data_IF_086282791897
#
_entry.id   IF_086282791897
#
_cell.length_a   1.000
_cell.length_b   1.000
_cell.length_c   1.000
_cell.angle_alpha   90.00
_cell.angle_beta   90.00
_cell.angle_gamma   90.00
#
_symmetry.space_group_name_H-M   'P 1'
#
loop_
_entity.id
_entity.type
_entity.pdbx_description
1 polymer ?
#
# COMPACT_ATOMS: atom_id res chain seq x y z
N UNK A 1 -2.68 -10.16 -4.83
CA UNK A 1 -2.81 -10.34 -3.57
C UNK A 1 -2.88 -8.91 -2.95
N UNK A 2 -3.91 -9.04 -2.29
CA UNK A 2 -4.33 -7.57 -1.41
C UNK A 2 -5.12 -7.84 0.21
N UNK A 3 -4.85 -7.39 1.11
CA UNK A 3 -5.37 -7.85 2.61
C UNK A 3 -5.51 -8.81 3.04
N UNK A 4 -4.73 -9.31 2.78
CA UNK A 4 -4.55 -11.37 2.90
C UNK A 4 -5.62 -11.73 2.38
N UNK A 5 -6.47 -11.17 1.17
CA UNK A 5 -7.05 -12.09 0.43
C UNK A 5 -6.04 -11.94 -1.04
N UNK A 6 -5.86 -13.27 -1.53
CA UNK A 6 -5.30 -13.87 -3.02
C UNK A 6 -6.02 -14.39 -3.83
N UNK A 7 -6.14 -14.59 -5.01
CA UNK A 7 -6.87 -15.29 -5.63
C UNK A 7 -5.47 -15.79 -7.45
N UNK A 8 -6.04 -16.71 -8.07
CA UNK A 8 -4.68 -16.88 -9.50
C UNK A 8 -6.24 -16.78 -10.10
N UNK A 9 -5.50 -15.61 -11.38
CA UNK A 9 -6.12 -15.58 -12.99
C UNK A 9 -5.10 -16.04 -14.06
N UNK A 10 -5.35 -15.93 -15.20
CA UNK A 10 -4.07 -16.13 -16.46
C UNK A 10 -5.06 -14.79 -17.19
N UNK A 11 -3.81 -14.34 -17.73
CA UNK A 11 -4.30 -13.06 -18.90
C UNK A 11 -2.71 -13.65 -20.34
N UNK A 12 -3.39 -13.33 -21.59
CA UNK A 12 -2.38 -13.68 -22.13
C UNK A 12 -1.80 -12.17 -22.69
N UNK A 13 -0.39 -12.70 -22.56
CA UNK A 13 0.74 -11.87 -22.98
C UNK A 13 1.66 -11.76 -24.55
N UNK A 14 2.28 -10.93 -25.03
CA UNK A 14 3.20 -10.80 -25.96
C UNK A 14 4.18 -11.59 -25.47
N UNK A 15 4.61 -12.79 -26.20
CA UNK A 15 5.62 -13.53 -25.86
C UNK A 15 7.10 -12.66 -25.76
N UNK A 16 7.47 -11.68 -26.58
CA UNK A 16 8.49 -10.65 -26.89
C UNK A 16 8.65 -9.65 -25.79
N UNK A 17 8.50 -9.80 -24.49
CA UNK A 17 8.09 -9.03 -23.70
C UNK A 17 9.21 -9.53 -22.23
N UNK A 18 9.85 -8.94 -21.11
CA UNK A 18 9.86 -9.42 -20.28
C UNK A 18 8.93 -8.19 -19.24
N UNK A 19 9.44 -9.18 -17.84
CA UNK A 19 8.96 -8.62 -16.62
C UNK A 19 9.88 -8.28 -15.49
N UNK A 20 9.52 -7.14 -14.52
CA UNK A 20 10.92 -7.37 -13.34
C UNK A 20 9.59 -6.74 -12.32
N UNK A 21 10.04 -6.85 -11.29
CA UNK A 21 9.73 -6.52 -9.85
C UNK A 21 9.42 -5.01 -9.77
N UNK A 22 8.38 -4.87 -9.43
CA UNK A 22 8.05 -2.94 -9.16
C UNK A 22 7.31 -3.13 -10.81
N UNK A 23 7.24 -3.91 -11.68
CA UNK A 23 6.44 -3.22 -12.61
C UNK A 23 4.87 -3.27 -12.31
N UNK A 24 4.26 -2.25 -13.20
CA UNK A 24 3.31 -2.37 -12.89
C UNK A 24 2.18 -2.46 -14.05
N UNK A 25 0.94 -3.26 -14.29
CA UNK A 25 0.12 -3.26 -15.04
C UNK A 25 -1.05 -3.60 -14.66
N UNK A 26 -1.95 -4.02 -15.88
CA UNK A 26 -3.58 -4.07 -15.63
C UNK A 26 -3.73 -5.37 -16.13
N UNK A 27 -4.46 -6.21 -15.15
CA UNK A 27 -4.73 -7.59 -15.24
C UNK A 27 -6.93 -7.66 -15.40
N UNK A 28 -7.33 -7.91 -16.39
CA UNK A 28 -8.57 -7.81 -16.79
C UNK A 28 -8.83 -9.72 -16.19
N UNK A 29 -9.86 -9.38 -15.38
CA UNK A 29 -10.19 -10.83 -14.79
C UNK A 29 -12.14 -10.50 -15.10
N UNK A 30 -12.85 -11.33 -15.18
CA UNK A 30 -14.33 -11.46 -15.33
C UNK A 30 -14.60 -10.79 -14.12
N UNK A 31 -14.37 -10.23 -13.14
CA UNK A 31 -15.42 -9.26 -12.02
C UNK A 31 -14.61 -8.12 -12.08
N UNK A 32 -13.61 -7.51 -12.67
CA UNK A 32 -12.81 -6.18 -12.77
C UNK A 32 -11.55 -6.23 -13.46
N UNK A 33 -11.21 -5.26 -13.78
CA UNK A 33 -10.22 -4.47 -14.18
C UNK A 33 -9.28 -4.06 -12.80
N UNK A 34 -8.00 -4.32 -12.64
CA UNK A 34 -7.39 -4.16 -11.38
C UNK A 34 -5.68 -4.05 -12.02
N UNK A 35 -5.51 -2.71 -11.31
CA UNK A 35 -3.83 -2.33 -11.64
C UNK A 35 -3.04 -3.10 -10.52
N UNK A 36 -2.50 -3.89 -10.88
CA UNK A 36 -1.18 -4.65 -10.30
C UNK A 36 -0.20 -3.89 -10.05
N UNK A 37 1.03 -4.26 -9.13
CA UNK A 37 2.34 -4.65 -9.31
C UNK A 37 3.37 -6.06 -9.04
N UNK A 38 3.83 -6.10 -9.71
CA UNK A 38 5.07 -7.31 -9.43
C UNK A 38 5.39 -7.05 -8.23
N UNK A 39 5.43 -8.31 -7.65
CA UNK A 39 5.99 -8.52 -5.94
C UNK A 39 7.28 -9.50 -5.72
N UNK A 40 7.20 -10.11 -7.28
CA UNK A 40 8.02 -11.33 -7.45
C UNK A 40 7.88 -12.39 -8.26
N UNK A 41 8.76 -13.09 -8.70
CA UNK A 41 8.99 -14.09 -10.58
C UNK A 41 9.29 -14.81 -10.00
N UNK A 42 8.56 -15.93 -10.34
CA UNK A 42 9.02 -16.97 -9.91
C UNK A 42 9.57 -18.24 -11.10
N UNK A 43 10.45 -18.54 -11.95
CA UNK A 43 11.03 -19.16 -12.97
C UNK A 43 11.24 -21.02 -12.81
N UNK A 44 11.10 -21.08 -12.04
CA UNK A 44 11.35 -22.51 -11.68
C UNK A 44 11.18 -23.07 -9.78
N UNK A 45 10.84 -24.02 -9.46
CA UNK A 45 11.06 -24.55 -7.94
C UNK A 45 11.79 -23.84 -7.14
N UNK A 46 11.37 -22.97 -6.42
CA UNK A 46 12.25 -22.53 -5.52
C UNK A 46 12.93 -21.11 -6.30
N UNK A 47 12.86 -20.57 -7.53
CA UNK A 47 13.41 -19.73 -8.14
C UNK A 47 13.15 -18.58 -8.30
N UNK A 48 13.28 -17.55 -7.49
CA UNK A 48 13.24 -16.05 -7.48
C UNK A 48 14.16 -15.32 -8.51
N UNK A 49 13.49 -14.49 -9.07
CA UNK A 49 14.62 -13.29 -9.90
C UNK A 49 13.90 -12.12 -9.68
N UNK A 50 14.61 -10.86 -10.28
CA UNK A 50 14.22 -9.56 -10.25
C UNK A 50 13.79 -9.08 -11.51
N UNK A 51 14.30 -10.09 -12.56
CA UNK A 51 13.75 -9.61 -14.38
C UNK A 51 13.37 -11.15 -14.32
N UNK A 52 12.69 -11.63 -15.43
CA UNK A 52 12.69 -12.53 -16.04
C UNK A 52 12.13 -12.37 -17.99
N UNK A 53 12.33 -12.39 -18.78
CA UNK A 53 11.96 -13.03 -20.18
C UNK A 53 10.05 -13.68 -19.77
N UNK A 54 9.39 -13.21 -20.56
CA UNK A 54 7.87 -13.43 -20.24
C UNK A 54 7.32 -15.63 -20.56
N UNK A 55 7.98 -15.65 -21.58
CA UNK A 55 8.22 -17.30 -21.87
C UNK A 55 8.95 -18.07 -20.71
N UNK A 56 10.02 -17.38 -19.80
CA UNK A 56 10.39 -18.19 -18.62
C UNK A 56 9.74 -17.97 -17.45
N UNK A 57 9.21 -17.03 -17.24
CA UNK A 57 8.07 -17.19 -16.06
C UNK A 57 7.39 -18.11 -15.86
N UNK A 58 7.03 -18.91 -14.91
CA UNK A 58 6.25 -20.28 -14.34
C UNK A 58 4.97 -19.33 -13.51
N UNK A 59 5.59 -18.16 -12.90
CA UNK A 59 4.10 -17.72 -11.52
C UNK A 59 4.89 -15.71 -11.86
N UNK A 60 4.27 -15.44 -11.67
CA UNK A 60 3.81 -13.87 -11.34
C UNK A 60 3.11 -13.42 -9.69
N UNK A 61 3.96 -13.27 -9.09
CA UNK A 61 3.54 -12.37 -7.58
C UNK A 61 2.68 -11.44 -7.44
N UNK A 62 1.56 -10.66 -7.60
CA UNK A 62 1.39 -9.52 -8.04
C UNK A 62 0.48 -9.16 -6.65
N UNK A 63 0.33 -7.52 -6.57
CA UNK A 63 -0.69 -6.91 -5.74
C UNK A 63 -1.55 -5.56 -5.99
N UNK A 64 -2.90 -5.26 -6.06
CA UNK A 64 -3.31 -4.70 -6.50
C UNK A 64 -2.90 -3.43 -5.49
N UNK A 65 -3.08 -2.48 -6.63
CA UNK A 65 -2.45 -1.12 -6.48
C UNK A 65 -3.64 0.00 -6.62
N UNK A 66 -4.29 -0.32 -7.10
CA UNK A 66 -5.20 0.65 -7.86
C UNK A 66 -6.27 1.50 -6.21
N UNK A 67 -6.80 0.68 -5.79
CA UNK A 67 -7.57 0.80 -4.65
C UNK A 67 -6.81 -0.01 -3.31
N UNK A 68 -6.50 0.90 -2.08
CA UNK A 68 -5.35 -0.08 -1.75
C UNK A 68 -6.46 0.27 0.56
N UNK A 69 -6.36 -0.75 0.79
CA UNK A 69 -6.48 -0.67 2.16
C UNK A 69 -4.97 0.09 2.85
N UNK A 70 -4.92 1.18 3.40
CA UNK A 70 -3.80 1.42 4.51
C UNK A 70 -4.12 1.46 5.85
N UNK A 71 -3.09 1.02 6.42
CA UNK A 71 -3.65 0.50 8.06
C UNK A 71 -2.87 2.02 8.32
N UNK A 72 -3.73 2.94 9.49
CA UNK A 72 -3.55 3.81 9.83
C UNK A 72 -2.89 3.43 11.34
N UNK A 73 -1.87 3.96 12.34
CA UNK A 73 -1.73 4.11 13.86
C UNK A 73 -2.44 5.44 14.35
N UNK A 74 -3.24 5.45 15.36
CA UNK A 74 -3.52 6.99 15.42
C UNK A 74 -3.01 6.78 16.93
N UNK A 75 -1.93 8.27 17.11
CA UNK A 75 -1.71 8.55 18.77
C UNK A 75 -2.74 9.50 19.08
N UNK A 76 -2.82 9.47 20.52
CA UNK A 76 -3.76 10.05 20.88
C UNK A 76 -3.76 11.75 21.10
N UNK A 77 -4.30 12.93 21.18
CA UNK A 77 -3.82 13.98 21.39
C UNK A 77 -3.91 14.17 23.16
N UNK A 78 -2.38 15.01 23.07
CA UNK A 78 -1.85 15.21 24.42
C UNK A 78 -3.35 15.49 25.22
N UNK A 79 -2.73 14.35 26.23
CA UNK A 79 -3.95 14.52 27.98
C UNK A 79 -4.85 13.76 27.74
N UNK A 80 -5.32 13.09 26.78
CA UNK A 80 -6.22 11.83 26.90
C UNK A 80 -5.89 10.59 27.19
N UNK A 81 -6.59 9.59 28.13
CA UNK A 81 -5.51 9.03 28.10
C UNK A 81 -5.84 7.38 27.05
N UNK A 82 -4.38 7.37 26.86
CA UNK A 82 -3.62 5.68 26.72
C UNK A 82 -4.33 4.80 25.47
N UNK A 83 -5.39 5.40 24.52
CA UNK A 83 -5.22 4.08 23.19
C UNK A 83 -4.88 4.68 22.14
N UNK A 84 -3.48 4.55 21.72
CA UNK A 84 -3.12 4.41 20.32
C UNK A 84 -4.08 3.16 19.39
N UNK A 85 -4.83 3.73 18.98
CA UNK A 85 -5.96 2.68 17.66
C UNK A 85 -5.29 2.80 16.47
N UNK A 86 -5.49 1.89 16.22
CA UNK A 86 -5.47 0.86 14.17
C UNK A 86 -6.41 1.40 13.69
N UNK A 87 -7.04 1.96 12.72
CA UNK A 87 -7.77 2.07 11.43
C UNK A 87 -7.68 1.72 10.04
N UNK A 88 -8.31 1.14 9.27
CA UNK A 88 -7.89 1.17 7.69
C UNK A 88 -8.69 1.88 6.93
N UNK A 89 -7.81 2.98 6.27
CA UNK A 89 -8.52 3.88 5.44
C UNK A 89 -8.41 3.13 4.08
N UNK A 90 -9.54 3.28 3.18
CA UNK A 90 -9.39 2.56 1.87
C UNK A 90 -9.13 4.07 0.41
N UNK A 91 -8.31 4.27 0.22
CA UNK A 91 -7.63 5.25 -0.57
C UNK A 91 -7.25 4.61 -2.36
N UNK A 92 -7.31 5.96 -3.45
CA UNK A 92 -6.65 5.44 -4.65
C UNK A 92 -5.28 5.22 -3.84
N UNK A 93 -4.24 3.99 -5.34
CA UNK A 93 -3.39 4.10 -4.65
C UNK A 93 -2.13 5.08 -4.42
N UNK A 94 -2.42 6.14 -5.77
CA UNK A 94 -1.95 7.52 -6.48
C UNK A 94 -2.20 8.31 -5.29
N UNK A 95 -3.29 8.24 -3.89
CA UNK A 95 -3.64 9.28 -3.29
C UNK A 95 -1.61 9.75 -2.19
N UNK A 96 -1.71 10.69 -1.82
CA UNK A 96 -0.46 10.81 -1.21
C UNK A 96 -0.39 11.39 0.50
N UNK A 97 0.26 10.54 0.71
CA UNK A 97 0.10 10.70 2.73
C UNK A 97 1.70 11.62 2.60
N UNK A 98 1.29 12.67 3.18
CA UNK A 98 2.26 13.80 3.59
C UNK A 98 2.86 14.08 5.01
N UNK A 99 3.43 13.90 5.38
CA UNK A 99 4.24 13.76 7.04
C UNK A 99 3.64 16.07 7.20
N UNK A 100 3.05 15.99 7.69
CA UNK A 100 2.77 17.02 8.82
C UNK A 100 1.26 17.94 8.40
N UNK A 101 0.89 16.95 7.25
CA UNK A 101 -0.79 17.06 6.13
C UNK A 101 -1.64 16.49 7.35
N UNK A 102 -2.42 17.00 7.62
CA UNK A 102 -3.89 16.66 8.22
C UNK A 102 -4.92 15.79 6.56
N UNK A 103 -4.97 15.21 7.03
CA UNK A 103 -5.97 14.07 6.32
C UNK A 103 -7.19 14.05 6.87
N UNK A 104 -8.42 13.82 6.39
CA UNK A 104 -9.79 13.64 6.27
C UNK A 104 -10.82 12.66 5.74
N UNK A 105 -10.84 11.49 6.37
CA UNK A 105 -11.77 10.18 5.55
C UNK A 105 -13.66 10.09 6.52
N UNK A 106 -13.97 10.57 6.51
CA UNK A 106 -15.23 10.12 6.86
C UNK A 106 -15.18 11.10 8.18
N UNK A 107 -15.92 10.33 9.22
CA UNK A 107 -15.58 10.75 10.99
C UNK A 107 -14.01 11.19 11.10
N UNK A 108 -13.18 10.48 10.81
CA UNK A 108 -11.91 10.52 11.28
C UNK A 108 -10.97 11.78 10.67
N UNK A 109 -10.41 12.84 11.49
CA UNK A 109 -9.26 13.07 10.97
C UNK A 109 -8.02 13.54 11.66
N UNK A 110 -6.93 13.11 11.36
CA UNK A 110 -5.55 12.93 11.90
C UNK A 110 -4.85 13.77 11.01
N UNK A 111 -3.30 14.19 11.27
CA UNK A 111 -2.26 14.64 11.07
C UNK A 111 -1.25 14.01 11.09
N UNK A 112 -0.75 13.67 9.97
CA UNK A 112 0.18 12.31 9.56
C UNK A 112 1.53 12.67 10.28
N UNK A 113 2.12 12.29 11.14
CA UNK A 113 3.51 12.02 11.87
C UNK A 113 4.69 11.21 11.37
N UNK A 114 4.11 10.30 10.40
CA UNK A 114 5.25 9.27 9.83
C UNK A 114 4.66 8.27 9.02
N UNK A 115 5.57 7.75 7.82
CA UNK A 115 4.84 6.58 6.92
C UNK A 115 6.17 6.20 7.20
N UNK A 116 5.25 4.69 7.20
CA UNK A 116 6.22 3.14 6.53
C UNK A 116 6.22 2.75 5.48
N UNK A 117 7.30 2.58 4.65
CA UNK A 117 7.28 2.94 3.10
C UNK A 117 7.48 0.58 3.21
N UNK A 118 6.35 -0.26 2.21
CA UNK A 118 6.79 -1.28 1.86
C UNK A 118 8.05 -1.62 1.51
N UNK A 119 8.33 -2.87 1.47
CA UNK A 119 9.82 -3.75 0.73
C UNK A 119 9.50 -3.63 -0.84
N UNK A 120 8.37 -3.66 -1.25
CA UNK A 120 8.37 -3.56 -2.94
C UNK A 120 8.44 -2.48 -3.21
N UNK A 121 8.30 -1.51 -2.52
CA UNK A 121 8.22 -0.17 -3.20
C UNK A 121 9.71 0.57 -3.15
N UNK A 122 10.98 0.32 -4.01
CA UNK A 122 11.86 0.61 -3.94
C UNK A 122 12.34 2.38 -4.54
N UNK A 123 11.69 2.78 -5.00
CA UNK A 123 11.37 4.42 -4.98
C UNK A 123 11.68 5.06 -3.56
N UNK A 124 11.61 4.96 -3.06
CA UNK A 124 12.20 5.83 -1.25
C UNK A 124 13.58 4.93 -0.79
N UNK A 125 14.01 6.37 -0.57
CA UNK A 125 15.67 6.32 -0.19
C UNK A 125 15.60 5.61 1.43
N UNK A 126 14.49 5.84 2.16
CA UNK A 126 14.25 5.51 3.33
C UNK A 126 12.87 4.54 3.51
N UNK A 127 12.98 3.52 4.49
CA UNK A 127 12.13 2.59 5.31
C UNK A 127 10.98 3.25 5.61
N UNK A 128 11.50 4.44 6.54
CA UNK A 128 11.06 5.09 7.48
C UNK A 128 10.93 6.81 6.79
N UNK A 129 9.69 7.20 6.54
CA UNK A 129 9.36 8.76 6.50
C UNK A 129 9.21 9.56 7.44
N UNK A 130 9.51 10.24 8.21
CA UNK A 130 9.16 11.18 9.50
C UNK A 130 9.61 12.87 9.70
N UNK A 131 10.22 13.39 8.50
CA UNK A 131 10.64 15.05 8.68
C UNK A 131 9.51 15.64 7.39
N UNK A 132 8.81 16.58 8.20
CA UNK A 132 7.83 17.32 7.49
C UNK A 132 8.14 17.77 5.97
N UNK A 133 7.23 17.27 5.33
CA UNK A 133 6.87 17.37 3.93
C UNK A 133 7.64 16.03 3.01
N UNK A 134 7.86 15.38 3.66
CA UNK A 134 7.92 13.90 3.29
C UNK A 134 6.91 13.35 2.99
N UNK A 135 6.87 12.96 1.41
CA UNK A 135 5.70 11.86 1.13
C UNK A 135 5.70 10.38 0.40
N UNK A 136 4.43 10.19 0.46
CA UNK A 136 4.73 8.60 -0.04
C UNK A 136 3.49 8.45 -0.83
N UNK A 137 3.14 7.43 -1.75
CA UNK A 137 1.84 7.14 -2.13
C UNK A 137 1.05 6.12 -1.82
N UNK A 138 0.17 6.27 -1.97
CA UNK A 138 -0.99 5.15 -0.84
C UNK A 138 -0.48 3.70 -0.99
N UNK A 139 0.02 3.14 -2.02
CA UNK A 139 -0.05 1.81 -2.88
C UNK A 139 1.69 1.60 -2.55
N UNK A 140 2.13 2.58 -1.88
CA UNK A 140 3.80 1.83 -1.16
C UNK A 140 3.46 1.97 0.68
N UNK A 141 2.62 2.65 1.23
CA UNK A 141 2.72 2.73 2.69
C UNK A 141 2.07 1.26 3.16
N UNK A 142 3.19 1.01 3.64
CA UNK A 142 2.90 -0.46 4.67
C UNK A 142 2.21 0.17 6.24
N UNK A 143 2.13 1.62 6.33
CA UNK A 143 1.56 1.99 7.64
C UNK A 143 1.33 3.43 7.84
N UNK A 144 0.70 4.08 7.91
CA UNK A 144 0.69 5.26 8.00
C UNK A 144 0.70 5.11 9.96
N UNK A 145 1.73 6.21 10.69
CA UNK A 145 1.50 6.69 11.97
C UNK A 145 0.95 8.32 11.89
N UNK A 146 -0.30 8.59 13.01
CA UNK A 146 -0.61 9.97 12.69
C UNK A 146 -1.10 10.12 13.80
N UNK A 147 -1.67 11.73 14.65
CA UNK A 147 -2.21 11.84 15.66
C UNK A 147 -3.59 12.06 15.11
N UNK A 148 -4.42 11.57 16.51
CA UNK A 148 -6.06 11.75 16.20
C UNK A 148 -6.09 13.20 16.19
N UNK A 149 -6.58 14.00 15.18
CA UNK A 149 -7.51 15.35 15.73
C UNK A 149 -8.78 15.42 15.47
N UNK A 150 -9.60 14.37 15.39
CA UNK A 150 -11.34 13.85 15.43
C UNK A 150 -11.03 14.38 16.70
N UNK A 151 -12.47 15.51 16.87
CA UNK A 151 -12.80 15.76 17.88
C UNK A 151 -13.71 14.72 19.27
N UNK A 152 -13.23 14.48 19.93
CA UNK A 152 -13.36 13.47 21.10
C UNK A 152 -14.90 14.21 20.92
N UNK A 153 -16.34 14.04 20.20
CA UNK A 153 -17.66 13.58 20.93
C UNK A 153 -17.67 12.77 21.62
N UNK A 154 -17.50 13.13 23.12
CA UNK A 154 -17.97 12.70 24.33
C UNK A 154 -18.93 11.70 24.39
N UNK A 155 -18.71 10.74 24.74
CA UNK A 155 -19.36 9.60 25.09
C UNK A 155 -19.35 9.35 26.86
N UNK A 156 -20.13 9.93 27.31
CA UNK A 156 -20.09 9.98 28.77
C UNK A 156 -21.32 8.95 28.80
N UNK A 157 -20.81 7.34 29.16
CA UNK A 157 -21.69 6.33 29.60
C UNK A 157 -21.07 6.35 31.10
#
# INVERSE_FOLDING_TARGET
SQDGESFTTRMDVPADTYVATGEEFVVDTDDALMQVRVTGIEVGPEQRVEEADIEDVETLWTRAVDNVAVAVTLHPKDGAADQTRSLRVNVPGDYEFTVDETAEFGDEEFTVEGLQIREDAPEYRHEKLDHAGDFAYAKDCKRVYARDESLTAWSAW
#
